data_IF_438632386305
#
_entry.id   IF_438632386305
#
_cell.length_a   1.000
_cell.length_b   1.000
_cell.length_c   1.000
_cell.angle_alpha   90.00
_cell.angle_beta   90.00
_cell.angle_gamma   90.00
#
_symmetry.space_group_name_H-M   'P 1'
#
loop_
_entity.id
_entity.type
_entity.pdbx_description
1 polymer ?
#
# COMPACT_ATOMS: atom_id res chain seq x y z
N UNK A 1 -7.74 5.30 8.62
CA UNK A 1 -7.68 4.76 7.59
C UNK A 1 -6.06 3.87 6.87
N UNK A 2 -5.96 3.31 6.70
CA UNK A 2 -4.54 2.83 6.26
C UNK A 2 -3.50 3.59 5.62
N UNK A 3 -4.31 4.48 4.37
CA UNK A 3 -3.70 5.53 4.00
C UNK A 3 -2.81 6.82 5.06
N UNK A 4 -3.99 7.42 5.60
CA UNK A 4 -3.47 8.13 6.52
C UNK A 4 -3.23 7.69 7.70
N UNK A 5 -2.89 6.55 7.94
CA UNK A 5 -1.47 5.78 8.76
C UNK A 5 -0.49 6.04 8.22
N UNK A 6 -0.37 5.58 6.90
CA UNK A 6 0.91 5.51 6.36
C UNK A 6 1.64 6.95 6.00
N UNK A 7 0.80 7.77 5.83
CA UNK A 7 1.07 9.35 5.38
C UNK A 7 1.71 10.07 6.75
N UNK A 8 0.89 9.51 8.23
CA UNK A 8 1.39 9.67 9.31
C UNK A 8 2.71 9.62 9.56
N UNK A 9 3.33 8.20 9.12
CA UNK A 9 4.48 7.73 9.17
C UNK A 9 5.59 7.94 8.59
N UNK A 10 5.34 8.54 7.78
CA UNK A 10 6.23 8.72 6.31
C UNK A 10 6.53 10.31 6.59
N UNK A 11 5.56 11.02 6.54
CA UNK A 11 5.55 12.76 7.52
C UNK A 11 6.34 12.40 8.48
N UNK A 12 6.18 11.95 9.48
CA UNK A 12 7.07 11.61 10.69
C UNK A 12 8.68 11.43 10.14
N UNK A 13 9.08 10.30 9.60
CA UNK A 13 10.30 9.92 9.02
C UNK A 13 11.37 10.85 8.52
N UNK A 14 9.94 11.86 7.42
CA UNK A 14 10.52 13.24 6.70
C UNK A 14 10.78 14.22 7.86
N UNK A 15 10.23 14.23 8.82
CA UNK A 15 10.56 15.58 9.99
C UNK A 15 12.02 14.99 10.88
N UNK A 16 11.93 13.73 11.04
CA UNK A 16 13.45 13.02 11.44
C UNK A 16 14.33 13.01 10.83
N UNK A 17 14.50 13.27 9.10
CA UNK A 17 15.55 12.74 8.35
C UNK A 17 16.49 14.45 8.60
N UNK A 18 17.55 13.92 8.34
CA UNK A 18 19.42 14.59 8.36
C UNK A 18 19.31 14.69 7.32
N UNK A 19 18.42 14.61 5.73
CA UNK A 19 18.79 14.86 4.45
C UNK A 19 17.18 15.72 4.13
N UNK A 20 16.07 15.30 4.37
CA UNK A 20 15.12 15.78 3.74
C UNK A 20 14.58 16.40 4.45
N UNK A 21 13.98 17.76 4.06
CA UNK A 21 13.59 18.99 4.88
C UNK A 21 12.25 18.78 4.24
N UNK A 22 10.98 18.85 4.98
CA UNK A 22 9.57 18.98 4.90
C UNK A 22 9.41 20.42 5.14
N UNK A 23 8.93 20.82 3.45
CA UNK A 23 8.54 22.47 2.89
C UNK A 23 6.89 22.38 3.42
N UNK A 24 5.92 21.42 3.05
CA UNK A 24 4.81 21.60 3.08
C UNK A 24 4.55 19.75 2.96
N UNK A 25 3.23 19.40 3.29
CA UNK A 25 2.53 18.10 3.24
C UNK A 25 1.01 18.62 3.18
N UNK A 26 0.57 16.98 2.90
CA UNK A 26 -1.04 17.28 2.40
C UNK A 26 -1.84 18.94 1.94
N UNK A 27 -1.11 19.25 0.95
CA UNK A 27 -1.06 20.42 0.27
C UNK A 27 -2.12 20.54 -0.18
N UNK A 28 -3.45 21.18 -0.15
CA UNK A 28 -4.44 20.74 -0.88
C UNK A 28 -4.72 22.37 -2.02
N UNK A 29 -5.26 21.80 -3.41
CA UNK A 29 -4.80 22.54 -4.46
C UNK A 29 -6.70 23.08 -4.46
N UNK A 30 -6.76 24.03 -4.13
CA UNK A 30 -8.78 24.63 -4.72
C UNK A 30 -8.97 25.56 -5.93
N UNK A 31 -9.54 24.91 -6.93
CA UNK A 31 -9.96 25.42 -7.44
C UNK A 31 -11.01 26.52 -7.23
N UNK A 32 -11.60 27.23 -8.30
CA UNK A 32 -13.18 28.61 -7.28
C UNK A 32 -13.93 27.89 -7.37
N UNK A 33 -14.42 26.84 -7.33
CA UNK A 33 -15.99 26.08 -6.56
C UNK A 33 -15.93 24.37 -6.27
N UNK A 34 -14.79 24.35 -5.95
CA UNK A 34 -14.20 22.76 -5.56
C UNK A 34 -12.69 22.57 -5.27
N UNK A 35 -12.16 21.54 -4.22
CA UNK A 35 -10.80 21.03 -4.41
C UNK A 35 -10.34 20.06 -5.68
N UNK A 36 -9.72 20.69 -6.66
CA UNK A 36 -8.48 19.81 -7.20
C UNK A 36 -7.89 18.82 -7.58
N UNK A 37 -7.15 18.81 -6.14
CA UNK A 37 -6.55 17.53 -5.76
C UNK A 37 -5.91 17.87 -4.35
N UNK A 38 -4.88 17.37 -4.08
CA UNK A 38 -3.72 17.29 -3.35
C UNK A 38 -2.48 16.74 -3.76
N UNK A 39 -1.11 18.10 -3.39
CA UNK A 39 0.09 17.41 -3.30
C UNK A 39 0.58 17.07 -1.98
N UNK A 40 0.88 15.32 -2.27
CA UNK A 40 1.21 14.78 -0.83
C UNK A 40 2.13 15.30 0.37
N UNK A 41 3.36 15.85 -0.39
CA UNK A 41 4.76 16.27 -0.11
C UNK A 41 5.77 16.96 -0.64
N UNK A 42 5.80 17.82 -0.46
CA UNK A 42 7.03 18.77 -1.12
C UNK A 42 8.29 19.26 -0.09
N UNK A 43 9.50 18.84 -0.71
CA UNK A 43 10.13 18.54 0.03
C UNK A 43 12.04 18.95 -0.15
N UNK A 44 12.48 19.29 0.22
CA UNK A 44 14.11 20.14 -0.51
C UNK A 44 15.20 18.65 0.67
N UNK A 45 15.55 18.10 -0.67
CA UNK A 45 16.95 16.90 -0.48
C UNK A 45 17.90 17.65 -0.13
N UNK A 46 18.76 17.47 0.71
CA UNK A 46 19.91 18.67 1.59
C UNK A 46 21.12 17.44 0.36
N UNK A 47 21.19 17.10 0.31
CA UNK A 47 22.30 15.56 -0.44
C UNK A 47 22.76 16.15 -2.11
N UNK A 48 20.96 16.23 -2.85
CA UNK A 48 20.95 16.64 -4.18
C UNK A 48 20.78 17.73 -4.45
N UNK A 49 20.56 18.92 -3.39
CA UNK A 49 20.08 20.53 -3.71
C UNK A 49 18.73 20.43 -4.35
N UNK A 50 18.02 19.73 -4.42
CA UNK A 50 16.88 19.60 -5.52
C UNK A 50 15.78 19.98 -4.37
N UNK A 51 14.59 20.03 -4.59
CA UNK A 51 13.67 20.26 -4.67
C UNK A 51 12.62 18.94 -5.09
N UNK A 52 11.51 18.33 -4.23
CA UNK A 52 11.13 17.00 -4.50
C UNK A 52 9.40 17.14 -4.30
N UNK A 53 8.19 16.85 -5.46
CA UNK A 53 7.57 16.42 -4.97
C UNK A 53 7.03 15.08 -4.90
N UNK A 54 6.48 14.34 -4.01
CA UNK A 54 6.57 13.10 -3.75
C UNK A 54 5.40 12.98 -3.04
N UNK A 55 4.66 12.41 -4.34
CA UNK A 55 3.12 11.20 -4.24
C UNK A 55 3.65 10.13 -3.54
N UNK A 56 2.61 9.35 -2.69
CA UNK A 56 2.80 8.83 -1.33
C UNK A 56 2.01 7.72 -1.93
N UNK A 57 2.33 6.18 -2.02
CA UNK A 57 1.20 5.63 -1.81
C UNK A 57 1.74 3.93 -0.76
N UNK A 58 0.47 3.72 -0.03
CA UNK A 58 0.92 2.20 0.49
C UNK A 58 -0.78 1.43 -0.06
N UNK A 59 0.22 -0.13 -0.40
CA UNK A 59 -0.86 -0.44 -0.61
C UNK A 59 -0.76 -1.96 -1.06
N UNK A 60 -1.47 -2.74 -0.76
CA UNK A 60 -1.84 -4.15 -0.95
C UNK A 60 -2.01 -4.66 -1.80
N UNK A 61 -1.18 -5.72 -2.85
CA UNK A 61 -1.75 -6.42 -4.18
C UNK A 61 -1.47 -8.09 -4.18
N UNK A 62 -2.06 -8.39 -4.99
CA UNK A 62 -2.32 -9.67 -4.79
C UNK A 62 -1.69 -9.78 -6.52
N UNK A 63 -0.87 -10.75 -6.77
CA UNK A 63 -0.79 -11.41 -8.05
C UNK A 63 -1.39 -12.19 -8.62
N UNK A 64 -2.42 -11.59 -9.66
CA UNK A 64 -3.02 -12.72 -10.81
C UNK A 64 -2.60 -12.85 -12.30
N UNK A 65 -2.02 -13.70 -12.39
CA UNK A 65 -1.37 -14.00 -14.26
C UNK A 65 -2.24 -13.88 -14.96
N UNK A 66 -3.28 -14.15 -14.80
CA UNK A 66 -4.53 -14.12 -15.89
C UNK A 66 -5.24 -12.63 -15.98
N UNK A 67 -4.74 -11.66 -15.55
CA UNK A 67 -4.75 -10.33 -15.58
C UNK A 67 -4.33 -9.58 -16.62
N UNK A 68 -4.21 -8.32 -17.49
CA UNK A 68 -4.09 -8.01 -18.90
C UNK A 68 -2.24 -7.89 -19.11
N UNK A 69 -1.89 -7.52 -19.74
CA UNK A 69 -0.62 -8.19 -20.41
C UNK A 69 0.63 -7.62 -19.97
N UNK A 70 0.78 -6.26 -19.11
CA UNK A 70 1.56 -6.05 -18.28
C UNK A 70 1.70 -6.38 -17.14
N UNK A 71 3.19 -6.23 -16.57
CA UNK A 71 3.68 -6.90 -15.08
C UNK A 71 3.04 -5.95 -14.17
N UNK A 72 2.16 -4.52 -14.30
CA UNK A 72 1.39 -3.63 -13.73
C UNK A 72 0.01 -4.08 -13.40
N UNK A 73 -0.30 -4.96 -14.13
CA UNK A 73 -1.79 -5.16 -14.38
C UNK A 73 -2.09 -6.15 -13.68
N UNK A 74 -0.98 -7.20 -14.02
CA UNK A 74 -0.94 -8.34 -12.77
C UNK A 74 -1.25 -8.35 -11.25
N UNK A 75 -0.97 -6.58 -10.57
CA UNK A 75 -1.36 -6.79 -9.08
C UNK A 75 -2.60 -5.90 -9.54
N UNK A 76 -3.42 -6.75 -8.44
CA UNK A 76 -4.85 -6.22 -7.91
C UNK A 76 -4.75 -6.06 -6.76
N UNK A 77 -5.98 -5.36 -5.86
CA UNK A 77 -6.22 -5.06 -4.64
C UNK A 77 -6.66 -6.52 -3.73
N UNK A 78 -6.81 -7.07 -2.52
CA UNK A 78 -7.46 -8.45 -2.00
C UNK A 78 -8.55 -7.67 -2.52
N UNK A 79 -9.66 -7.16 -2.57
CA UNK A 79 -10.85 -7.19 -2.42
C UNK A 79 -11.71 -6.78 -4.18
N UNK A 80 -10.44 -6.52 -5.19
CA UNK A 80 -10.55 -6.07 -6.37
C UNK A 80 -10.80 -4.94 -7.20
N UNK A 81 -10.81 -3.72 -6.08
CA UNK A 81 -10.85 -2.21 -6.28
C UNK A 81 -10.22 -1.39 -6.85
N UNK A 82 -8.69 -2.03 -6.43
CA UNK A 82 -8.07 -1.46 -7.09
C UNK A 82 -6.44 -1.78 -7.55
N UNK A 83 -6.17 -1.15 -8.63
CA UNK A 83 -4.99 -1.83 -9.82
C UNK A 83 -3.77 -1.31 -9.27
N UNK A 84 -2.34 -1.87 -9.56
CA UNK A 84 -0.85 -1.18 -9.36
C UNK A 84 -0.90 -0.30 -10.95
N UNK A 85 -1.68 -0.42 -12.12
CA UNK A 85 -1.35 -0.31 -13.18
C UNK A 85 -2.42 1.52 -12.85
N UNK A 86 -3.44 0.70 -12.59
CA UNK A 86 -4.64 2.12 -12.40
C UNK A 86 -4.04 3.62 -11.03
N UNK A 87 -3.35 2.93 -10.32
CA UNK A 87 -2.50 3.86 -9.42
C UNK A 87 -1.56 4.51 -10.11
N UNK A 88 -0.77 3.95 -11.12
CA UNK A 88 0.83 4.44 -11.52
C UNK A 88 -0.06 5.38 -12.86
N UNK A 89 -0.92 5.38 -13.30
CA UNK A 89 -1.71 6.04 -14.68
C UNK A 89 -2.18 7.26 -13.92
N UNK A 90 -2.83 6.88 -12.98
CA UNK A 90 -3.55 8.10 -11.68
C UNK A 90 -3.12 9.20 -11.34
N UNK A 91 -1.34 8.31 -11.14
CA UNK A 91 -0.56 9.81 -10.32
C UNK A 91 0.26 10.28 -11.94
N UNK A 92 0.58 9.51 -12.87
CA UNK A 92 1.19 10.24 -14.17
C UNK A 92 -0.21 11.30 -14.80
N UNK A 93 -1.11 10.57 -14.61
CA UNK A 93 -2.33 11.86 -15.59
C UNK A 93 -2.74 12.75 -14.70
N UNK A 94 -3.02 12.72 -13.64
CA UNK A 94 -3.83 13.54 -12.61
C UNK A 94 -2.76 14.09 -11.52
N UNK A 95 -2.02 13.28 -10.63
CA UNK A 95 -1.28 14.06 -9.24
C UNK A 95 0.31 14.84 -9.89
N UNK A 96 0.19 14.47 -10.90
CA UNK A 96 1.94 15.24 -11.54
C UNK A 96 1.31 16.43 -12.14
N UNK A 97 0.20 16.27 -13.44
CA UNK A 97 0.01 17.45 -13.80
C UNK A 97 -0.71 18.39 -13.10
N UNK A 98 -1.25 18.41 -11.25
CA UNK A 98 -1.48 19.36 -10.28
C UNK A 98 -0.30 20.29 -9.95
N UNK A 99 0.43 19.57 -10.14
CA UNK A 99 1.97 20.57 -9.82
C UNK A 99 1.98 21.88 -10.45
N UNK A 100 1.53 21.48 -12.02
CA UNK A 100 1.60 22.80 -12.41
C UNK A 100 0.31 23.37 -13.07
N UNK A 101 -0.85 23.44 -12.24
CA UNK A 101 -1.91 23.97 -12.25
C UNK A 101 -1.75 25.23 -11.95
N UNK A 102 -2.49 26.25 -12.45
CA UNK A 102 -2.56 27.48 -12.44
C UNK A 102 -2.78 27.80 -10.53
N UNK A 103 -3.67 26.88 -10.05
CA UNK A 103 -4.13 27.43 -8.57
C UNK A 103 -2.96 27.21 -7.67
N UNK A 104 -1.84 26.04 -8.49
CA UNK A 104 -1.02 25.69 -7.60
C UNK A 104 0.38 26.95 -7.29
N UNK A 105 0.21 27.86 -8.50
CA UNK A 105 1.07 28.92 -8.49
C UNK A 105 1.74 29.79 -7.35
N UNK A 106 0.29 29.77 -6.41
CA UNK A 106 0.55 30.75 -5.38
C UNK A 106 0.72 30.27 -4.39
N UNK A 107 0.38 29.09 -4.36
CA UNK A 107 1.14 27.95 -3.38
C UNK A 107 2.70 27.65 -2.91
N UNK A 108 3.30 27.63 -4.32
CA UNK A 108 5.01 27.03 -4.65
C UNK A 108 4.95 29.25 -4.44
N UNK A 109 4.91 30.10 -5.05
CA UNK A 109 5.40 31.08 -4.44
C UNK A 109 5.52 31.62 -3.31
N UNK A 110 4.52 31.09 -2.34
CA UNK A 110 4.57 31.62 -1.04
C UNK A 110 5.53 31.06 -0.24
N UNK A 111 5.90 29.13 -0.95
CA UNK A 111 6.41 28.55 -0.27
C UNK A 111 8.41 29.09 -1.11
N UNK A 112 8.16 29.93 -2.26
CA UNK A 112 9.49 30.63 -2.81
C UNK A 112 9.85 29.31 -3.61
N UNK A 113 9.31 28.80 -4.26
CA UNK A 113 9.80 27.61 -4.97
C UNK A 113 9.70 27.79 -6.52
N UNK A 114 10.33 27.53 -7.25
CA UNK A 114 9.98 27.60 -8.78
C UNK A 114 9.65 26.07 -9.27
N UNK A 115 8.72 26.21 -9.98
CA UNK A 115 8.02 25.04 -10.00
C UNK A 115 8.97 23.94 -10.88
N UNK A 116 9.29 24.62 -12.18
CA UNK A 116 10.45 24.04 -13.07
C UNK A 116 11.62 23.54 -12.86
N UNK A 117 11.96 23.46 -11.06
CA UNK A 117 12.49 23.28 -10.40
C UNK A 117 12.42 21.99 -9.88
N UNK A 118 11.45 21.43 -9.33
CA UNK A 118 10.86 20.31 -8.81
C UNK A 118 10.63 19.06 -9.19
N UNK A 119 11.55 18.38 -8.87
CA UNK A 119 11.48 16.78 -9.45
C UNK A 119 9.91 15.90 -8.76
N UNK A 120 9.30 15.58 -9.50
CA UNK A 120 8.55 15.16 -9.29
C UNK A 120 9.04 13.33 -9.57
N UNK A 121 8.25 12.78 -7.77
CA UNK A 121 8.52 11.06 -7.80
C UNK A 121 7.38 10.60 -7.48
N UNK A 122 6.98 9.33 -7.43
CA UNK A 122 6.33 8.83 -6.46
C UNK A 122 7.03 7.31 -5.39
N UNK A 123 6.44 7.28 -4.31
CA UNK A 123 6.91 6.17 -3.63
C UNK A 123 5.48 5.54 -3.04
N UNK A 124 5.25 4.47 -3.58
CA UNK A 124 4.55 3.24 -3.81
C UNK A 124 5.56 2.17 -2.72
N UNK A 125 4.43 2.14 -1.41
CA UNK A 125 5.19 1.15 -0.33
C UNK A 125 3.89 0.36 -0.67
N UNK A 126 4.76 -1.05 -1.86
CA UNK A 126 3.84 -2.40 -2.26
C UNK A 126 3.63 -2.99 -0.86
N UNK A 127 2.66 -4.07 -0.38
CA UNK A 127 2.97 -5.09 -0.09
C UNK A 127 2.55 -5.99 -0.96
N UNK A 128 3.54 -6.94 -1.61
CA UNK A 128 3.49 -8.12 -2.78
C UNK A 128 2.86 -9.15 -2.10
N UNK A 129 1.89 -10.05 -2.33
CA UNK A 129 0.95 -11.61 -1.84
C UNK A 129 1.22 -12.29 -2.83
N UNK A 130 1.45 -13.37 -3.89
CA UNK A 130 1.57 -14.31 -5.20
C UNK A 130 0.49 -15.47 -4.24
N UNK A 131 0.20 -16.04 -5.47
CA UNK A 131 -0.03 -17.36 -5.17
C UNK A 131 0.39 -18.63 -4.33
N UNK A 132 0.34 -19.22 -3.42
CA UNK A 132 0.55 -20.20 -2.47
C UNK A 132 1.85 -21.05 -2.98
N UNK A 133 1.72 -21.37 -4.22
CA UNK A 133 2.30 -22.31 -5.02
C UNK A 133 2.96 -21.83 -6.24
N UNK A 134 3.08 -20.11 -6.02
CA UNK A 134 3.75 -19.60 -7.09
C UNK A 134 5.30 -19.13 -7.05
N UNK A 135 6.46 -19.87 -7.77
CA UNK A 135 7.57 -19.58 -7.90
C UNK A 135 7.93 -18.03 -7.96
N UNK A 136 8.43 -17.22 -6.83
CA UNK A 136 8.69 -15.73 -6.71
C UNK A 136 9.95 -15.73 -7.44
N UNK A 137 10.81 -16.42 -7.98
CA UNK A 137 12.10 -16.52 -8.89
C UNK A 137 11.66 -15.33 -10.43
N UNK A 138 10.48 -16.02 -10.44
CA UNK A 138 9.91 -15.49 -11.95
C UNK A 138 9.66 -13.79 -11.89
N UNK A 139 9.79 -13.54 -10.81
CA UNK A 139 9.45 -11.96 -10.53
C UNK A 139 10.73 -11.30 -10.71
N UNK A 140 11.15 -9.90 -11.17
CA UNK A 140 12.46 -9.44 -11.37
C UNK A 140 12.63 -8.84 -9.48
N UNK A 141 13.63 -8.52 -9.88
CA UNK A 141 14.42 -8.46 -8.12
C UNK A 141 13.44 -7.61 -7.29
N UNK A 142 13.26 -6.39 -7.74
CA UNK A 142 12.22 -5.31 -7.06
C UNK A 142 11.02 -5.86 -6.46
N UNK A 143 10.35 -6.99 -7.46
CA UNK A 143 9.28 -7.43 -6.68
C UNK A 143 9.58 -8.15 -6.00
N UNK A 144 9.86 -9.34 -5.98
CA UNK A 144 10.35 -10.25 -5.29
C UNK A 144 10.77 -9.26 -3.66
N UNK A 145 11.32 -8.49 -3.57
CA UNK A 145 11.87 -8.09 -2.14
C UNK A 145 10.39 -6.70 -1.45
N UNK A 146 9.62 -6.81 -2.13
CA UNK A 146 8.22 -6.87 -1.75
C UNK A 146 7.41 -7.43 -1.70
N UNK A 147 7.67 -8.99 -2.05
CA UNK A 147 6.38 -9.94 -1.74
C UNK A 147 7.11 -10.28 0.48
N UNK A 148 5.79 -10.26 0.74
CA UNK A 148 5.57 -10.73 2.44
C UNK A 148 4.78 -12.09 2.33
N UNK A 149 3.91 -12.76 1.77
CA UNK A 149 3.44 -13.63 2.03
C UNK A 149 2.38 -14.13 0.79
N UNK A 150 1.57 -15.28 1.13
CA UNK A 150 0.81 -15.85 -0.49
C UNK A 150 -0.55 -15.52 0.11
N UNK A 151 -1.38 -15.40 -1.30
CA UNK A 151 -2.92 -15.90 -0.62
C UNK A 151 -3.12 -17.71 -1.63
N UNK A 152 -4.69 -17.56 -0.55
CA UNK A 152 -5.75 -18.81 -1.03
C UNK A 152 -6.73 -18.38 -0.97
N UNK A 153 -7.47 -19.20 -1.73
CA UNK A 153 -9.23 -19.23 -1.82
C UNK A 153 -9.15 -19.86 -0.38
N UNK A 154 -10.86 -19.59 -0.20
CA UNK A 154 -11.28 -19.85 1.32
C UNK A 154 -11.32 -21.70 1.03
N UNK A 155 -12.12 -21.84 0.19
CA UNK A 155 -12.42 -23.58 -0.01
C UNK A 155 -11.03 -24.30 0.18
N UNK A 156 -9.85 -23.81 0.01
CA UNK A 156 -8.52 -23.98 0.34
C UNK A 156 -8.08 -23.87 1.94
N UNK A 157 -8.48 -23.05 2.26
CA UNK A 157 -8.28 -22.28 3.62
C UNK A 157 -8.94 -23.46 4.83
N UNK A 158 -10.20 -23.55 4.09
CA UNK A 158 -11.10 -24.60 5.07
C UNK A 158 -10.56 -25.79 4.87
N UNK A 159 -10.17 -26.65 4.08
CA UNK A 159 -9.68 -27.77 3.88
C UNK A 159 -7.91 -27.87 4.92
N UNK A 160 -7.63 -26.67 5.26
CA UNK A 160 -6.52 -27.07 5.78
C UNK A 160 -6.09 -27.59 7.43
N UNK A 161 -7.22 -28.20 7.65
CA UNK A 161 -7.74 -28.64 9.43
C UNK A 161 -6.25 -28.55 9.95
N UNK A 162 -5.73 -27.36 10.47
CA UNK A 162 -4.18 -27.49 11.39
C UNK A 162 -4.73 -26.82 12.81
N UNK A 163 -5.36 -28.03 13.67
CA UNK A 163 -5.78 -28.01 15.00
C UNK A 163 -4.40 -27.38 15.72
N UNK A 164 -3.26 -28.19 15.38
CA UNK A 164 -1.94 -26.88 16.32
C UNK A 164 -1.17 -25.77 15.91
N UNK A 165 -1.97 -24.99 14.65
CA UNK A 165 -1.45 -23.74 14.77
C UNK A 165 -2.75 -22.60 15.54
N UNK A 166 -1.88 -21.53 16.02
CA UNK A 166 -2.90 -20.57 16.14
C UNK A 166 -3.29 -19.30 15.04
N UNK A 167 -4.25 -18.71 14.77
CA UNK A 167 -4.44 -17.73 13.85
C UNK A 167 -4.56 -16.23 14.58
N UNK A 168 -4.46 -14.91 13.70
CA UNK A 168 -4.42 -13.73 13.92
C UNK A 168 -5.33 -13.16 12.56
N UNK A 169 -6.18 -12.42 12.81
CA UNK A 169 -7.48 -11.97 11.60
C UNK A 169 -7.17 -10.51 12.03
N UNK A 170 -5.87 -9.83 11.83
CA UNK A 170 -5.92 -8.38 12.18
C UNK A 170 -7.46 -7.64 11.33
N UNK A 171 -7.48 -6.62 12.23
CA UNK A 171 -8.94 -5.60 10.89
C UNK A 171 -7.69 -4.60 10.55
N UNK A 172 -7.94 -4.36 8.95
CA UNK A 172 -7.38 -3.22 8.29
C UNK A 172 -6.56 -2.11 8.96
N UNK A 173 -6.89 -1.66 9.76
CA UNK A 173 -6.26 -0.49 10.42
C UNK A 173 -4.87 -0.87 11.26
N UNK A 174 -4.77 -2.59 11.12
CA UNK A 174 -3.87 -3.26 12.05
C UNK A 174 -2.92 -3.58 11.22
N UNK A 175 -2.95 -3.36 9.54
CA UNK A 175 -2.38 -4.37 9.30
C UNK A 175 -0.55 -3.59 8.46
N UNK A 176 -1.07 -3.11 8.75
CA UNK A 176 0.80 -2.03 9.11
C UNK A 176 1.69 -2.15 10.56
N UNK A 177 0.90 -3.16 11.32
CA UNK A 177 1.64 -3.31 12.79
C UNK A 177 2.37 -4.23 12.47
N UNK A 178 3.77 -4.41 13.00
CA UNK A 178 4.55 -5.72 13.12
C UNK A 178 3.30 -6.70 14.22
N UNK A 179 4.33 -8.17 13.30
CA UNK A 179 3.26 -9.21 13.99
C UNK A 179 3.26 -9.52 15.48
N UNK A 180 4.46 -9.05 16.18
CA UNK A 180 4.44 -9.49 17.59
C UNK A 180 4.10 -8.52 18.57
N UNK A 181 3.12 -7.48 17.80
CA UNK A 181 2.24 -6.23 18.08
C UNK A 181 0.40 -7.01 18.30
N UNK A 182 0.45 -8.17 17.56
CA UNK A 182 -1.02 -9.00 17.41
C UNK A 182 -1.06 -9.38 18.49
N UNK A 183 -2.22 -9.19 19.67
CA UNK A 183 -2.90 -9.61 20.76
C UNK A 183 -3.17 -11.03 20.45
N UNK A 184 -4.17 -10.83 19.92
CA UNK A 184 -5.73 -11.48 19.71
C UNK A 184 -5.15 -12.66 18.57
N UNK A 185 -5.20 -14.24 19.27
CA UNK A 185 -4.61 -15.43 18.48
C UNK A 185 -6.06 -16.45 18.71
N UNK A 186 -6.47 -17.08 17.54
CA UNK A 186 -7.45 -17.78 17.59
C UNK A 186 -6.84 -19.51 17.11
N UNK A 187 -8.29 -20.28 17.61
CA UNK A 187 -7.81 -21.06 17.10
C UNK A 187 -8.36 -21.63 15.69
N UNK A 188 -8.09 -23.08 14.87
CA UNK A 188 -8.09 -23.07 13.19
C UNK A 188 -10.08 -23.01 13.51
N UNK A 189 -11.05 -23.50 14.37
CA UNK A 189 -12.20 -23.49 13.89
C UNK A 189 -12.78 -21.73 14.05
N UNK A 190 -12.24 -21.38 15.03
CA UNK A 190 -12.54 -19.77 15.55
C UNK A 190 -12.21 -18.98 13.96
N UNK A 191 -10.95 -19.09 13.51
CA UNK A 191 -10.41 -18.43 12.56
C UNK A 191 -11.15 -18.78 11.22
N UNK A 192 -11.14 -19.98 11.22
CA UNK A 192 -12.61 -20.12 10.09
C UNK A 192 -13.97 -19.02 9.84
N UNK A 193 -14.45 -19.66 11.49
CA UNK A 193 -16.17 -18.49 11.00
C UNK A 193 -15.58 -17.18 11.01
N UNK A 194 -14.81 -16.93 11.60
CA UNK A 194 -14.33 -15.51 11.17
C UNK A 194 -14.10 -14.89 9.89
N UNK A 195 -13.24 -15.91 9.27
CA UNK A 195 -12.89 -15.37 8.30
C UNK A 195 -14.25 -16.14 7.23
N UNK A 196 -14.74 -17.21 7.47
CA UNK A 196 -16.29 -17.10 6.50
C UNK A 196 -17.09 -15.63 6.56
N UNK A 197 -17.31 -15.30 7.53
CA UNK A 197 -18.10 -14.00 7.52
C UNK A 197 -17.71 -12.90 6.79
N UNK A 198 -15.86 -12.95 6.71
CA UNK A 198 -15.24 -11.70 5.91
C UNK A 198 -15.66 -11.99 4.60
N UNK A 199 -15.42 -13.54 3.64
CA UNK A 199 -15.52 -14.03 2.99
C UNK A 199 -17.18 -14.03 2.20
N UNK A 200 -18.44 -14.28 3.23
CA UNK A 200 -19.84 -13.49 2.32
C UNK A 200 -19.37 -12.17 2.58
N UNK A 201 -18.94 -11.01 3.22
CA UNK A 201 -19.44 -9.69 2.99
C UNK A 201 -18.08 -9.18 1.64
N UNK A 202 -17.67 -10.46 1.03
CA UNK A 202 -16.70 -10.06 -0.09
C UNK A 202 -15.67 -9.25 0.44
N UNK A 203 -15.31 -9.33 1.46
CA UNK A 203 -13.91 -8.94 2.41
C UNK A 203 -12.98 -10.07 1.95
N UNK A 204 -11.55 -10.17 1.33
CA UNK A 204 -10.41 -10.69 1.77
C UNK A 204 -9.66 -10.69 2.70
N UNK A 205 -9.78 -11.21 3.78
CA UNK A 205 -9.16 -11.05 5.17
C UNK A 205 -7.16 -11.24 4.90
N UNK A 206 -6.74 -10.51 5.44
CA UNK A 206 -5.15 -10.51 5.87
C UNK A 206 -5.14 -11.59 6.99
N UNK A 207 -4.43 -13.16 7.27
CA UNK A 207 -4.55 -13.98 7.88
C UNK A 207 -2.85 -13.98 8.58
N UNK A 208 -2.59 -14.55 9.42
CA UNK A 208 -1.57 -14.73 9.94
C UNK A 208 -1.43 -16.11 10.70
N UNK A 209 -0.80 -16.82 10.56
CA UNK A 209 -0.62 -18.08 11.12
C UNK A 209 0.79 -18.49 11.88
N UNK A 210 0.39 -19.44 13.06
CA UNK A 210 1.32 -19.58 13.39
C UNK A 210 1.61 -20.82 14.17
N UNK A 211 2.70 -21.69 13.64
CA UNK A 211 2.70 -23.26 13.67
C UNK A 211 4.47 -23.61 13.94
N UNK A 212 4.81 -24.19 14.94
CA UNK A 212 6.47 -24.73 15.36
C UNK A 212 7.16 -24.02 15.02
N UNK A 213 6.93 -22.42 15.79
CA UNK A 213 7.55 -21.04 15.55
C UNK A 213 7.45 -20.91 14.40
N UNK A 214 7.36 -20.99 13.63
CA UNK A 214 6.95 -20.69 11.76
C UNK A 214 5.64 -19.28 11.86
N UNK A 215 6.13 -18.26 11.52
CA UNK A 215 4.73 -17.56 10.84
C UNK A 215 4.85 -17.07 9.75
N UNK A 216 3.75 -17.40 9.53
CA UNK A 216 3.25 -17.32 8.09
C UNK A 216 2.15 -16.07 7.85
N UNK A 217 2.00 -15.67 6.83
CA UNK A 217 0.93 -14.35 6.38
C UNK A 217 0.54 -14.58 5.15
N UNK A 218 -0.86 -14.28 5.05
CA UNK A 218 -1.37 -14.72 3.60
C UNK A 218 -2.41 -14.26 3.98
N UNK A 219 -3.13 -13.41 2.01
CA UNK A 219 -4.66 -13.30 2.27
C UNK A 219 -5.73 -14.66 2.15
N UNK A 220 -6.62 -14.67 2.72
CA UNK A 220 -7.85 -15.44 2.24
C UNK A 220 -8.60 -14.82 1.43
N UNK A 221 -8.79 -15.57 0.00
CA UNK A 221 -9.88 -14.47 -0.82
C UNK A 221 -11.16 -15.05 -1.65
N UNK A 222 -11.77 -14.38 -1.60
CA UNK A 222 -13.46 -14.98 -1.69
C UNK A 222 -13.73 -15.00 -3.13
N UNK A 223 -12.67 -15.05 -4.05
CA UNK A 223 -13.07 -14.95 -5.79
C UNK A 223 -11.86 -15.75 -6.21
#
# INVERSE_FOLDING_TARGET
MLGKQAEACFEFLLKQSKRYRLLAANTQIQGETQTLGELDYLVFDTKTNKTLHIELACKFYLFDDRLGPSYEAKWIGPNRKDRLQEKLDKVKEKQFPLLHASETAAILEGLKLDVNTIEQQVCIKSFLFIPKNFNIEKFPKQYQDCVLGTYIPFLEFESEENPEAQFAIPDKKQWLLPPKNLTEWFSFSEAEERVSVLIHLKKSPLVYKKQKGKLEKFFVVWW
#
